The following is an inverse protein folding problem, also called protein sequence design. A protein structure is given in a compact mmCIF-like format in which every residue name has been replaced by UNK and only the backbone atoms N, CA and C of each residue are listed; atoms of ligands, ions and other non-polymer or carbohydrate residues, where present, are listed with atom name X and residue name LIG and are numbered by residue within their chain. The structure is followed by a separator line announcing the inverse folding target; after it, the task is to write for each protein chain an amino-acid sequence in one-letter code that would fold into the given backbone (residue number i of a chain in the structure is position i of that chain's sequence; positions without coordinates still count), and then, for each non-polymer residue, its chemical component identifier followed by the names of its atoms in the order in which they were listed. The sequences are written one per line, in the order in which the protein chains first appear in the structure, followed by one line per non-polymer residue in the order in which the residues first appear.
data_IF_487916505337
#
_entry.id   IF_487916505337
#
_cell.length_a   1.000
_cell.length_b   1.000
_cell.length_c   1.000
_cell.angle_alpha   90.00
_cell.angle_beta   90.00
_cell.angle_gamma   90.00
#
_symmetry.space_group_name_H-M   'P 1'
#
loop_
_entity.id
_entity.type
_entity.pdbx_description
1 polymer ?
#
# COMPACT_ATOMS: atom_id res chain seq x y z
N UNK A 1 23.28 17.80 -10.92
CA UNK A 1 23.42 16.08 -10.35
C UNK A 1 23.37 15.99 -8.86
N UNK A 2 22.99 16.73 -8.17
CA UNK A 2 22.86 17.06 -6.72
C UNK A 2 21.71 15.39 -6.14
N UNK A 3 20.65 15.26 -7.14
CA UNK A 3 19.97 14.46 -6.54
C UNK A 3 21.04 12.69 -6.30
N UNK A 4 21.58 12.40 -7.62
CA UNK A 4 22.10 10.86 -7.84
C UNK A 4 23.24 10.75 -6.91
N UNK A 5 23.78 11.67 -6.25
CA UNK A 5 24.97 11.95 -4.90
C UNK A 5 23.85 11.63 -3.59
N UNK A 6 22.94 12.29 -3.56
CA UNK A 6 21.96 12.51 -2.75
C UNK A 6 21.36 10.51 -2.50
N UNK A 7 20.98 10.40 -3.41
CA UNK A 7 20.64 9.08 -3.37
C UNK A 7 21.63 8.09 -3.29
N UNK A 8 22.71 8.09 -3.65
CA UNK A 8 23.54 7.15 -3.38
C UNK A 8 24.22 7.21 -2.20
N UNK A 9 24.26 8.58 -1.74
CA UNK A 9 24.61 8.53 0.18
C UNK A 9 23.27 8.31 1.01
N UNK A 10 21.98 8.34 0.96
CA UNK A 10 21.22 7.78 1.36
C UNK A 10 20.70 6.50 1.51
N UNK A 11 21.30 6.03 0.56
CA UNK A 11 21.40 4.55 0.48
C UNK A 11 22.62 3.82 1.48
N UNK A 12 23.98 4.63 1.41
CA UNK A 12 24.97 4.39 2.51
C UNK A 12 25.14 4.95 3.51
N UNK A 13 24.73 5.99 4.35
CA UNK A 13 24.33 6.68 5.27
C UNK A 13 23.08 5.65 6.30
N UNK A 14 22.21 5.11 5.74
CA UNK A 14 21.18 4.54 5.99
C UNK A 14 21.06 3.27 6.59
N UNK A 15 22.15 2.50 6.79
CA UNK A 15 22.22 0.81 7.57
C UNK A 15 21.37 0.02 6.52
N UNK A 16 21.04 0.00 5.69
CA UNK A 16 20.32 -0.30 4.58
C UNK A 16 21.41 -2.05 4.50
N UNK A 17 20.79 -3.26 4.63
CA UNK A 17 21.52 -4.58 4.49
C UNK A 17 22.13 -4.88 2.96
N UNK A 18 22.76 -4.96 2.70
CA UNK A 18 23.69 -5.21 0.86
C UNK A 18 22.98 -5.81 0.14
N UNK A 19 21.87 -7.02 0.22
CA UNK A 19 21.05 -7.32 -0.58
C UNK A 19 20.22 -5.87 -0.63
N UNK A 20 19.79 -5.37 0.10
CA UNK A 20 18.68 -4.00 -0.23
C UNK A 20 18.89 -2.63 -1.12
N UNK A 21 20.59 -2.99 -0.55
CA UNK A 21 21.67 -2.15 -2.00
C UNK A 21 21.71 -2.10 -3.09
N UNK A 22 21.53 -3.82 -3.26
CA UNK A 22 21.78 -4.06 -4.66
C UNK A 22 20.16 -4.14 -5.52
N UNK A 23 19.25 -4.28 -4.96
CA UNK A 23 18.26 -4.02 -5.13
C UNK A 23 17.16 -2.65 -5.58
N UNK A 24 18.08 -2.15 -5.18
CA UNK A 24 18.31 -0.79 -5.08
C UNK A 24 17.76 0.03 -6.67
N UNK A 25 17.15 0.48 -7.08
CA UNK A 25 16.90 1.18 -8.62
C UNK A 25 18.64 1.48 -8.82
N UNK A 26 18.99 1.94 -10.19
CA UNK A 26 20.18 1.74 -10.74
C UNK A 26 19.91 3.34 -10.84
N UNK A 27 19.76 4.70 -10.49
CA UNK A 27 19.58 5.97 -11.04
C UNK A 27 20.50 6.46 -11.55
N UNK A 28 21.93 5.93 -11.69
CA UNK A 28 22.70 6.64 -12.22
C UNK A 28 23.08 6.03 -13.81
N UNK A 29 22.80 4.67 -13.93
CA UNK A 29 22.86 3.88 -14.81
C UNK A 29 21.87 4.20 -15.75
N UNK A 30 20.62 3.78 -15.22
CA UNK A 30 19.15 4.85 -15.59
C UNK A 30 19.63 5.90 -16.68
N UNK A 31 19.98 7.15 -15.55
CA UNK A 31 20.66 8.61 -16.21
C UNK A 31 21.31 8.62 -17.47
N UNK A 32 22.42 7.53 -17.09
CA UNK A 32 23.62 7.38 -18.77
C UNK A 32 22.72 7.22 -19.55
N UNK A 33 21.82 5.90 -19.75
CA UNK A 33 21.01 5.08 -20.90
C UNK A 33 20.54 6.29 -21.41
N UNK A 34 19.57 7.41 -20.81
CA UNK A 34 18.97 8.16 -20.81
C UNK A 34 19.72 9.62 -21.50
N UNK A 35 21.33 9.75 -21.46
CA UNK A 35 21.68 10.50 -22.08
C UNK A 35 22.39 9.93 -23.45
N UNK A 36 22.46 8.37 -23.65
CA UNK A 36 22.97 7.99 -25.07
C UNK A 36 21.47 7.65 -25.31
N UNK A 37 20.43 7.21 -25.17
CA UNK A 37 19.02 7.24 -26.14
C UNK A 37 19.45 8.98 -26.86
N UNK A 38 19.39 10.18 -25.80
CA UNK A 38 19.60 11.65 -26.05
C UNK A 38 20.49 11.64 -27.51
N UNK A 39 21.55 11.25 -27.33
CA UNK A 39 23.12 11.01 -28.30
C UNK A 39 21.87 10.60 -29.69
N UNK A 40 21.77 8.86 -29.58
CA UNK A 40 21.30 8.84 -30.63
C UNK A 40 20.42 9.50 -31.71
N UNK A 41 19.32 9.83 -30.60
CA UNK A 41 18.06 10.34 -31.13
C UNK A 41 18.63 12.05 -32.27
N UNK A 42 19.48 12.87 -31.17
CA UNK A 42 20.54 13.57 -32.09
C UNK A 42 21.47 13.02 -33.49
N UNK A 43 21.89 12.17 -33.60
CA UNK A 43 22.52 11.37 -34.54
C UNK A 43 21.75 11.30 -35.80
N UNK A 44 20.36 10.83 -35.29
CA UNK A 44 19.47 10.60 -36.00
C UNK A 44 18.70 11.74 -36.73
N UNK A 45 19.12 13.03 -36.15
CA UNK A 45 18.75 14.04 -37.00
C UNK A 45 17.56 14.63 -36.56
N UNK A 46 16.56 13.17 -35.29
CA UNK A 46 15.49 13.85 -34.19
C UNK A 46 15.74 14.82 -33.58
N UNK A 47 16.19 15.87 -33.54
CA UNK A 47 16.14 16.59 -31.87
C UNK A 47 14.73 17.26 -31.15
N UNK A 48 15.23 17.85 -30.13
CA UNK A 48 13.75 17.85 -29.45
C UNK A 48 12.85 18.80 -29.96
N UNK A 49 13.27 20.25 -30.56
CA UNK A 49 12.75 20.78 -31.41
C UNK A 49 12.06 20.24 -32.40
N UNK A 50 12.39 18.93 -33.26
CA UNK A 50 11.67 18.41 -34.11
C UNK A 50 10.49 17.37 -33.43
N UNK A 51 10.93 16.64 -32.71
CA UNK A 51 10.16 15.95 -31.92
C UNK A 51 8.72 16.60 -31.01
N UNK A 52 9.33 17.95 -30.69
CA UNK A 52 7.68 18.64 -30.24
C UNK A 52 7.19 18.89 -31.25
N UNK A 53 7.76 19.82 -32.76
CA UNK A 53 6.94 19.98 -33.86
C UNK A 53 5.64 18.75 -34.56
N UNK A 54 6.47 18.02 -34.22
CA UNK A 54 5.90 16.42 -34.53
C UNK A 54 4.61 16.15 -33.74
N UNK A 55 4.62 16.65 -32.58
CA UNK A 55 3.80 16.09 -31.31
C UNK A 55 2.30 17.39 -31.36
N UNK A 56 2.93 18.91 -31.69
CA UNK A 56 1.99 19.84 -31.91
C UNK A 56 0.68 20.06 -33.21
N UNK A 57 1.41 19.61 -34.33
CA UNK A 57 0.64 19.85 -35.38
C UNK A 57 -0.12 18.63 -36.00
N UNK A 58 0.36 17.56 -35.21
CA UNK A 58 -0.33 16.44 -35.70
C UNK A 58 -1.59 16.29 -34.50
N UNK A 59 -2.72 16.36 -34.70
CA UNK A 59 -3.33 16.06 -34.32
C UNK A 59 -3.95 14.44 -33.37
N UNK A 60 -2.97 13.53 -33.90
CA UNK A 60 -2.91 11.99 -33.49
C UNK A 60 -1.27 11.81 -33.87
N UNK A 61 -0.69 11.47 -32.64
CA UNK A 61 0.83 11.81 -32.41
C UNK A 61 1.59 10.43 -33.38
N UNK A 62 2.10 11.40 -34.23
CA UNK A 62 2.78 10.04 -35.33
C UNK A 62 4.15 9.30 -34.89
N UNK A 63 4.33 9.70 -33.43
CA UNK A 63 5.07 9.19 -32.60
C UNK A 63 4.54 8.60 -31.66
N UNK A 64 4.61 6.50 -31.83
CA UNK A 64 4.01 5.73 -30.24
C UNK A 64 5.06 4.58 -29.90
N UNK A 65 5.27 5.01 -28.81
CA UNK A 65 5.94 3.96 -28.36
C UNK A 65 5.04 2.74 -28.05
N UNK A 66 5.19 1.86 -28.72
CA UNK A 66 4.17 0.15 -28.61
C UNK A 66 4.53 -0.72 -27.20
N UNK A 67 3.63 -0.97 -26.40
CA UNK A 67 3.99 -1.97 -25.30
C UNK A 67 3.07 -3.44 -25.89
N UNK A 68 3.06 -4.37 -25.56
CA UNK A 68 2.36 -5.13 -25.83
C UNK A 68 1.76 -5.96 -24.81
N UNK A 69 1.61 -5.81 -24.13
CA UNK A 69 1.32 -5.59 -22.68
C UNK A 69 1.73 -6.37 -21.40
N UNK A 70 2.82 -6.86 -21.93
CA UNK A 70 3.52 -7.75 -21.14
C UNK A 70 5.11 -7.31 -20.39
N UNK A 71 5.49 -7.65 -18.89
CA UNK A 71 6.71 -7.23 -18.67
C UNK A 71 8.17 -7.89 -19.24
N UNK A 72 7.82 -9.22 -20.32
CA UNK A 72 8.79 -9.93 -20.84
C UNK A 72 9.36 -9.37 -22.15
N UNK A 73 8.32 -8.40 -23.38
CA UNK A 73 8.60 -8.25 -24.20
C UNK A 73 8.70 -6.80 -24.40
N UNK A 74 9.30 -5.50 -24.07
CA UNK A 74 9.55 -4.24 -24.47
C UNK A 74 10.38 -4.10 -25.57
N UNK A 75 9.56 -4.22 -26.93
CA UNK A 75 10.74 -3.77 -28.06
C UNK A 75 10.07 -2.03 -28.48
N UNK A 76 10.55 -1.14 -27.77
CA UNK A 76 10.80 0.23 -28.65
C UNK A 76 10.62 0.36 -29.95
N UNK A 77 9.43 0.87 -30.61
CA UNK A 77 9.37 0.81 -32.24
C UNK A 77 9.58 2.70 -32.50
N UNK A 78 10.27 2.98 -32.75
CA UNK A 78 9.69 4.95 -33.66
C UNK A 78 8.58 4.42 -35.00
N UNK A 79 7.74 4.49 -35.19
CA UNK A 79 7.08 4.66 -36.60
C UNK A 79 6.62 5.57 -37.02
N UNK A 80 7.27 5.78 -38.06
CA UNK A 80 6.90 6.78 -39.19
C UNK A 80 6.07 6.52 -40.70
N UNK A 81 5.34 7.26 -41.11
CA UNK A 81 4.46 7.11 -42.01
C UNK A 81 5.04 8.30 -43.36
N UNK A 82 5.27 7.05 -44.25
CA UNK A 82 5.92 8.46 -45.99
C UNK A 82 5.01 7.68 -46.62
N UNK A 83 5.17 8.87 -47.66
CA UNK A 83 4.47 8.14 -49.05
C UNK A 83 5.56 7.39 -50.24
N UNK A 84 5.14 6.86 -50.77
CA UNK A 84 6.35 6.21 -51.65
C UNK A 84 6.45 6.50 -52.98
N UNK A 85 5.81 7.46 -53.56
CA UNK A 85 5.35 8.40 -54.38
C UNK A 85 7.45 9.59 -54.18
N UNK A 86 6.77 10.27 -53.62
CA UNK A 86 8.09 11.40 -53.33
C UNK A 86 9.21 11.02 -52.27
N UNK A 87 9.22 10.16 -51.84
CA UNK A 87 10.10 9.69 -50.17
C UNK A 87 9.94 11.04 -49.41
N UNK A 88 9.34 11.37 -49.47
CA UNK A 88 8.87 12.67 -48.28
C UNK A 88 7.22 12.31 -47.40
N UNK A 89 8.12 12.56 -46.56
CA UNK A 89 6.81 12.58 -45.02
C UNK A 89 5.54 13.15 -45.58
N UNK A 90 4.64 12.25 -45.00
CA UNK A 90 3.17 12.65 -45.76
C UNK A 90 2.65 13.98 -44.90
N UNK A 91 3.24 14.19 -43.81
CA UNK A 91 2.23 15.58 -43.18
C UNK A 91 3.28 16.78 -43.01
N UNK A 92 2.82 18.17 -42.91
CA UNK A 92 3.26 19.12 -42.65
C UNK A 92 5.17 19.31 -42.76
N UNK A 93 5.22 21.14 -42.99
CA UNK A 93 5.88 22.10 -43.14
C UNK A 93 7.26 21.61 -41.80
N UNK A 94 8.25 20.65 -42.59
CA UNK A 94 8.88 20.02 -42.01
C UNK A 94 10.09 21.47 -42.46
N UNK A 95 11.14 21.74 -41.63
CA UNK A 95 12.44 22.53 -42.33
C UNK A 95 12.96 21.86 -42.96
N UNK A 96 13.62 22.58 -44.02
CA UNK A 96 14.52 21.81 -44.42
C UNK A 96 16.00 20.86 -44.41
N UNK A 97 16.11 21.55 -43.71
CA UNK A 97 17.29 20.31 -42.86
C UNK A 97 16.42 19.12 -41.69
N UNK A 98 15.47 19.26 -41.29
CA UNK A 98 14.94 18.01 -41.00
C UNK A 98 14.27 17.11 -41.84
N UNK A 99 13.57 17.78 -43.00
CA UNK A 99 13.48 16.80 -44.07
C UNK A 99 14.67 15.93 -44.36
N UNK A 100 15.88 16.73 -44.93
CA UNK A 100 17.15 16.26 -45.05
C UNK A 100 17.80 15.10 -44.22
N UNK A 101 17.30 15.27 -43.25
CA UNK A 101 18.08 14.54 -42.14
C UNK A 101 17.36 12.95 -42.18
N UNK A 102 15.81 13.44 -42.34
CA UNK A 102 14.66 12.13 -42.30
C UNK A 102 15.09 11.41 -43.82
N UNK A 103 14.79 12.27 -45.24
CA UNK A 103 15.32 11.54 -46.27
C UNK A 103 16.95 10.91 -46.65
N UNK A 104 17.59 11.01 -45.60
CA UNK A 104 19.17 10.28 -45.65
C UNK A 104 18.87 9.23 -44.36
N UNK A 105 18.32 8.92 -43.20
CA UNK A 105 17.78 7.82 -42.72
C UNK A 105 17.13 7.17 -43.87
N UNK A 106 16.17 7.64 -44.20
CA UNK A 106 15.45 6.99 -45.23
C UNK A 106 16.15 6.12 -46.61
N UNK A 107 17.04 6.74 -47.26
CA UNK A 107 17.95 6.30 -48.30
C UNK A 107 18.97 5.54 -47.51
N UNK A 108 19.33 5.49 -46.77
CA UNK A 108 20.54 4.35 -45.30
C UNK A 108 19.96 3.39 -45.60
N UNK A 109 18.52 3.30 -44.99
CA UNK A 109 17.92 1.88 -44.66
C UNK A 109 17.08 1.43 -46.34
N UNK A 110 17.08 1.92 -47.40
CA UNK A 110 16.67 1.51 -48.16
C UNK A 110 17.91 0.88 -48.82
N UNK A 111 18.91 1.45 -48.73
CA UNK A 111 20.69 1.65 -49.96
C UNK A 111 20.69 -0.02 -49.30
N UNK A 112 20.54 -0.71 -48.13
CA UNK A 112 20.93 -1.77 -47.63
C UNK A 112 20.20 -3.22 -48.27
N UNK A 113 19.12 -2.89 -48.66
CA UNK A 113 18.03 -3.34 -48.90
C UNK A 113 18.13 -3.78 -50.52
N UNK A 114 19.44 -4.29 -51.35
CA UNK A 114 20.03 -4.47 -52.64
C UNK A 114 19.47 -5.69 -52.84
N UNK A 115 17.97 -6.09 -53.83
CA UNK A 115 18.67 -7.35 -54.85
C UNK A 115 18.45 -8.61 -53.99
N UNK A 116 17.30 -9.53 -54.05
CA UNK A 116 16.85 -10.53 -53.60
C UNK A 116 15.91 -11.37 -54.86
N UNK A 117 16.06 -10.85 -56.22
CA UNK A 117 15.34 -11.39 -57.66
C UNK A 117 14.99 -13.42 -56.88
N UNK A 118 14.33 -13.74 -56.74
CA UNK A 118 13.96 -15.47 -56.52
C UNK A 118 12.59 -15.44 -56.68
N UNK A 119 11.74 -15.73 -58.10
CA UNK A 119 10.90 -16.46 -58.09
C UNK A 119 10.52 -17.98 -57.67
N UNK A 120 8.86 -18.13 -57.53
CA UNK A 120 8.20 -19.11 -57.22
C UNK A 120 8.77 -19.58 -56.20
N UNK A 121 6.95 -20.43 -55.65
CA UNK A 121 5.46 -20.23 -56.01
C UNK A 121 4.65 -20.80 -54.97
N UNK A 122 3.19 -20.41 -55.36
CA UNK A 122 2.05 -21.42 -54.64
C UNK A 122 1.99 -21.66 -53.60
N UNK A 123 0.71 -21.86 -53.34
CA UNK A 123 -0.77 -22.73 -52.44
C UNK A 123 -0.60 -22.30 -51.28
N UNK A 124 -2.18 -21.32 -50.48
CA UNK A 124 -3.23 -21.70 -51.25
C UNK A 124 -4.67 -21.03 -50.20
N UNK A 125 -5.24 -20.75 -50.82
CA UNK A 125 -7.15 -20.75 -50.14
C UNK A 125 -7.35 -20.47 -48.65
N UNK A 126 -7.91 -19.48 -48.89
CA UNK A 126 -9.63 -19.40 -48.91
C UNK A 126 -10.69 -17.58 -49.12
N UNK A 127 -11.36 -18.00 -50.06
CA UNK A 127 -12.32 -16.39 -49.92
C UNK A 127 -13.24 -16.82 -49.21
N UNK A 128 -13.50 -15.18 -49.64
CA UNK A 128 -14.99 -15.01 -49.77
C UNK A 128 -15.61 -13.57 -49.55
N UNK A 129 -16.24 -14.05 -51.19
CA UNK A 129 -16.52 -12.95 -52.17
C UNK A 129 -17.70 -12.83 -51.83
N UNK A 130 -18.04 -11.41 -51.40
CA UNK A 130 -19.57 -11.21 -51.79
C UNK A 130 -19.80 -9.43 -52.39
N UNK A 131 -19.88 -9.80 -53.88
CA UNK A 131 -20.14 -7.96 -54.73
C UNK A 131 -21.46 -7.28 -54.20
N UNK A 132 -21.08 -5.95 -53.88
CA UNK A 132 -22.21 -5.12 -55.18
C UNK A 132 -21.70 -3.84 -55.35
N UNK A 133 -22.24 -3.94 -57.03
CA UNK A 133 -21.31 -2.92 -57.78
C UNK A 133 -22.39 -1.60 -57.44
N UNK A 134 -21.71 -0.42 -57.80
CA UNK A 134 -21.94 1.06 -58.08
C UNK A 134 -21.10 1.87 -58.25
N UNK A 135 -20.78 2.15 -59.47
CA UNK A 135 -20.60 3.13 -60.26
C UNK A 135 -20.26 4.23 -60.14
N UNK A 136 -19.59 4.92 -59.37
CA UNK A 136 -19.32 6.20 -59.34
C UNK A 136 -17.36 7.04 -59.97
N UNK A 137 -17.78 7.55 -60.88
CA UNK A 137 -16.36 8.10 -61.06
C UNK A 137 -15.43 9.09 -60.25
N UNK A 138 -14.55 8.67 -59.07
CA UNK A 138 -13.79 9.55 -58.46
C UNK A 138 -12.05 9.17 -58.49
N UNK A 139 -11.35 9.89 -59.23
CA UNK A 139 -9.93 9.70 -59.50
C UNK A 139 -9.67 9.98 -58.08
N UNK A 140 -9.27 8.89 -57.17
CA UNK A 140 -8.40 8.85 -56.01
C UNK A 140 -7.48 8.01 -56.16
N UNK A 141 -6.02 8.58 -56.87
CA UNK A 141 -4.85 8.08 -56.75
C UNK A 141 -4.60 7.01 -55.15
N UNK A 142 -4.28 5.98 -55.44
CA UNK A 142 -4.44 5.06 -54.48
C UNK A 142 -2.94 5.52 -53.76
N UNK A 143 -3.06 6.41 -52.64
CA UNK A 143 -1.41 6.55 -51.68
C UNK A 143 -1.09 5.20 -51.20
N UNK A 144 0.16 4.78 -51.84
CA UNK A 144 0.52 3.61 -51.28
C UNK A 144 1.56 3.98 -50.11
N UNK A 145 1.10 3.81 -48.55
CA UNK A 145 1.84 4.05 -47.64
C UNK A 145 2.44 3.77 -47.51
N UNK A 146 3.59 3.98 -46.67
CA UNK A 146 4.70 2.90 -46.41
C UNK A 146 5.27 3.86 -44.95
N UNK A 147 5.41 2.56 -43.55
CA UNK A 147 5.61 2.85 -42.25
C UNK A 147 6.86 2.07 -42.28
N UNK A 148 7.94 3.26 -41.38
CA UNK A 148 9.41 2.78 -41.15
C UNK A 148 9.53 2.69 -39.80
N UNK A 149 10.01 1.55 -39.37
CA UNK A 149 10.51 1.03 -38.15
C UNK A 149 11.90 1.59 -37.94
N UNK A 150 11.75 2.59 -36.78
CA UNK A 150 13.22 2.97 -36.20
C UNK A 150 13.38 2.16 -35.02
N UNK A 151 14.77 1.60 -34.51
CA UNK A 151 14.69 0.81 -33.26
C UNK A 151 15.90 1.24 -32.88
N UNK A 152 15.71 1.88 -31.70
CA UNK A 152 16.72 2.64 -31.09
C UNK A 152 17.51 1.65 -30.73
N UNK A 153 18.79 1.58 -29.78
CA UNK A 153 19.45 0.67 -29.29
C UNK A 153 19.76 0.74 -28.25
N UNK A 154 20.12 1.95 -27.66
CA UNK A 154 20.36 2.51 -26.54
C UNK A 154 18.74 2.58 -25.02
N UNK A 155 17.44 2.97 -25.95
CA UNK A 155 16.26 2.45 -25.30
C UNK A 155 16.01 1.37 -24.30
N UNK A 156 16.26 -0.10 -25.68
CA UNK A 156 15.98 -1.26 -25.35
C UNK A 156 16.28 -1.26 -23.97
N UNK A 157 18.35 -1.34 -23.64
CA UNK A 157 19.29 -0.86 -22.87
C UNK A 157 18.27 -0.63 -21.17
N UNK A 158 17.71 0.69 -21.78
CA UNK A 158 17.44 1.27 -20.27
C UNK A 158 15.92 1.01 -19.98
N UNK A 159 15.03 0.20 -20.85
CA UNK A 159 13.97 -0.10 -20.47
C UNK A 159 14.33 -1.58 -20.00
N UNK A 160 15.64 -2.28 -20.14
CA UNK A 160 15.66 -3.61 -19.42
C UNK A 160 15.91 -3.58 -18.20
N UNK A 161 17.04 -2.48 -17.83
CA UNK A 161 17.25 -1.97 -16.69
C UNK A 161 16.55 -2.01 -15.68
N UNK A 162 15.54 -0.98 -16.52
CA UNK A 162 14.58 0.02 -15.71
C UNK A 162 13.36 -1.55 -14.90
N UNK A 163 13.00 -2.44 -15.93
CA UNK A 163 12.04 -3.37 -15.40
C UNK A 163 12.89 -4.45 -14.60
N UNK A 164 14.29 -4.71 -15.05
CA UNK A 164 14.66 -5.89 -14.01
C UNK A 164 15.27 -5.13 -12.77
N UNK A 165 15.19 -3.74 -12.57
CA UNK A 165 15.30 -2.97 -11.01
C UNK A 165 14.19 -3.00 -10.20
N UNK A 166 12.26 -2.92 -11.04
CA UNK A 166 11.20 -3.11 -10.60
C UNK A 166 11.25 -4.52 -10.31
N UNK A 167 11.24 -5.72 -11.10
CA UNK A 167 11.49 -7.05 -10.70
C UNK A 167 12.01 -7.18 -9.27
N UNK A 168 13.47 -6.82 -9.18
CA UNK A 168 14.47 -6.96 -7.87
C UNK A 168 13.65 -6.17 -6.92
N UNK A 169 13.24 -5.24 -6.92
CA UNK A 169 12.07 -4.66 -5.96
C UNK A 169 11.18 -5.25 -5.84
N UNK A 170 10.07 -5.68 -6.17
CA UNK A 170 9.09 -6.54 -6.09
C UNK A 170 9.59 -7.67 -5.00
N UNK A 171 10.54 -8.64 -5.71
CA UNK A 171 11.25 -9.74 -5.22
C UNK A 171 11.48 -9.54 -3.37
N UNK A 172 12.54 -8.31 -3.68
CA UNK A 172 13.12 -7.94 -2.25
C UNK A 172 11.76 -7.72 -1.19
N UNK A 173 10.66 -6.84 -1.71
CA UNK A 173 9.65 -6.35 -1.30
C UNK A 173 8.86 -7.67 -0.95
N UNK A 174 8.69 -8.21 -1.61
CA UNK A 174 7.73 -9.78 -1.43
C UNK A 174 8.60 -10.97 0.31
N UNK A 175 10.04 -10.64 -0.15
CA UNK A 175 10.96 -11.33 0.42
C UNK A 175 10.52 -10.73 1.97
N UNK A 176 11.11 -9.34 2.18
CA UNK A 176 11.28 -8.36 3.41
C UNK A 176 9.43 -8.49 4.23
N UNK A 177 8.62 -8.78 3.47
CA UNK A 177 6.98 -8.50 4.01
C UNK A 177 6.93 -10.14 4.32
N UNK A 178 7.51 -11.16 3.95
CA UNK A 178 7.28 -12.86 4.53
C UNK A 178 8.11 -12.56 5.78
N UNK A 179 8.96 -12.00 6.01
CA UNK A 179 10.32 -12.04 7.23
C UNK A 179 9.74 -11.38 8.23
N UNK A 180 9.51 -10.34 8.13
CA UNK A 180 8.41 -9.38 9.10
C UNK A 180 7.38 -9.67 9.50
N UNK A 181 6.19 -10.95 8.76
CA UNK A 181 5.17 -10.96 9.12
C UNK A 181 5.79 -12.30 9.94
N UNK A 182 6.41 -13.02 9.49
CA UNK A 182 6.95 -14.27 10.39
C UNK A 182 7.40 -13.89 11.85
N UNK A 183 8.16 -12.58 11.77
CA UNK A 183 9.00 -12.27 12.87
C UNK A 183 7.46 -11.75 14.19
N UNK A 184 6.41 -10.84 13.05
CA UNK A 184 5.46 -10.79 14.04
C UNK A 184 4.74 -11.88 14.15
N UNK A 185 4.26 -12.63 14.14
CA UNK A 185 3.35 -13.83 14.49
C UNK A 185 4.23 -14.46 15.86
N UNK A 186 5.44 -15.06 15.15
CA UNK A 186 6.51 -15.58 16.35
C UNK A 186 6.40 -14.61 17.89
N UNK A 187 6.50 -13.15 17.80
CA UNK A 187 6.29 -12.36 18.92
C UNK A 187 4.83 -12.24 19.09
N UNK A 188 3.87 -12.34 18.76
CA UNK A 188 2.50 -12.34 18.89
C UNK A 188 2.39 -13.98 19.75
N UNK A 189 2.80 -15.01 19.40
CA UNK A 189 2.68 -16.54 20.15
C UNK A 189 3.33 -16.08 21.50
N UNK A 190 4.89 -15.20 21.45
CA UNK A 190 5.85 -15.35 22.61
C UNK A 190 5.00 -14.46 23.90
N UNK A 191 4.68 -13.50 22.98
CA UNK A 191 3.70 -11.87 23.91
C UNK A 191 2.99 -12.64 24.47
N UNK A 192 1.81 -13.85 23.73
CA UNK A 192 0.76 -14.81 24.23
C UNK A 192 1.47 -15.57 25.34
N UNK A 193 2.23 -15.88 25.03
CA UNK A 193 2.46 -16.67 26.44
C UNK A 193 3.29 -16.30 27.71
N UNK A 194 3.71 -14.87 27.74
CA UNK A 194 4.14 -14.15 28.86
C UNK A 194 2.98 -13.41 29.39
N UNK A 195 2.11 -13.24 28.68
CA UNK A 195 1.28 -12.39 28.57
C UNK A 195 -0.54 -13.58 29.53
N UNK A 196 -0.47 -14.42 28.71
CA UNK A 196 -1.19 -15.24 29.81
C UNK A 196 -1.30 -15.28 31.13
N UNK A 197 -2.58 -15.52 31.58
CA UNK A 197 -2.87 -15.50 32.83
C UNK A 197 -2.91 -17.43 33.56
N UNK A 198 -2.12 -16.98 33.94
CA UNK A 198 -1.19 -18.50 35.33
C UNK A 198 -2.06 -18.71 36.50
N UNK A 199 -2.34 -19.92 36.85
CA UNK A 199 -3.59 -19.79 37.94
C UNK A 199 -2.52 -19.78 39.20
N UNK A 200 -1.55 -19.76 39.50
CA UNK A 200 -0.78 -19.93 41.05
C UNK A 200 1.01 -19.57 40.44
N UNK A 201 1.41 -18.59 41.30
CA UNK A 201 2.79 -18.63 41.59
C UNK A 201 3.47 -17.75 40.39
N UNK A 202 2.82 -17.63 39.05
CA UNK A 202 3.71 -17.41 38.06
C UNK A 202 3.58 -15.63 37.58
N UNK A 203 4.61 -15.04 37.25
CA UNK A 203 4.23 -14.13 36.76
C UNK A 203 4.34 -13.32 35.81
N UNK A 204 2.59 -13.66 35.36
CA UNK A 204 1.96 -12.56 34.16
C UNK A 204 2.17 -11.35 33.90
N UNK A 205 2.32 -11.02 32.68
CA UNK A 205 3.07 -9.32 32.54
C UNK A 205 1.59 -8.69 31.91
N UNK A 206 0.29 -10.00 31.76
CA UNK A 206 -0.88 -9.21 31.20
C UNK A 206 -1.20 -8.13 30.90
N UNK A 207 -0.98 -7.06 32.39
CA UNK A 207 -1.35 -5.81 32.36
C UNK A 207 -0.38 -4.73 32.26
N UNK A 208 0.92 -5.05 31.67
CA UNK A 208 2.31 -4.36 31.04
C UNK A 208 2.04 -4.39 30.19
N UNK A 209 1.33 -5.61 29.68
CA UNK A 209 1.65 -5.60 27.79
C UNK A 209 0.30 -5.17 27.21
N UNK A 210 -0.71 -5.41 28.11
CA UNK A 210 -1.80 -4.68 27.45
C UNK A 210 -1.68 -3.13 27.73
N UNK A 211 -1.36 -2.28 28.97
CA UNK A 211 -0.87 -1.05 28.77
C UNK A 211 0.31 -0.42 27.64
N UNK A 212 1.36 -1.44 27.09
CA UNK A 212 1.90 -1.32 26.07
C UNK A 212 1.09 -1.25 25.08
N UNK A 213 0.42 -1.91 24.47
CA UNK A 213 -0.58 -1.94 23.49
C UNK A 213 -1.67 -0.92 23.48
N UNK A 214 -1.72 -0.63 24.25
CA UNK A 214 -3.25 0.69 24.43
C UNK A 214 -2.03 1.78 24.17
N UNK A 215 -1.27 2.16 24.79
CA UNK A 215 0.19 3.29 23.76
C UNK A 215 0.06 3.26 22.77
N UNK A 216 0.16 1.98 21.92
CA UNK A 216 1.25 2.11 21.06
C UNK A 216 -0.05 2.06 20.17
N UNK A 217 -1.14 2.02 20.27
CA UNK A 217 -2.47 1.66 19.31
C UNK A 217 -2.77 3.52 19.59
N UNK A 218 -3.30 4.39 20.12
CA UNK A 218 -3.35 5.65 20.81
C UNK A 218 -2.20 6.46 20.53
N UNK A 219 -0.58 5.29 20.10
CA UNK A 219 0.08 6.38 19.23
C UNK A 219 -0.02 6.69 17.84
N UNK A 220 -0.92 6.34 17.11
CA UNK A 220 -1.02 5.98 15.75
C UNK A 220 0.39 5.98 15.29
N UNK A 221 1.44 5.43 14.96
CA UNK A 221 2.66 5.13 14.76
C UNK A 221 2.66 5.15 13.25
N UNK A 222 1.90 4.56 12.42
CA UNK A 222 2.05 4.36 10.79
C UNK A 222 0.62 4.97 10.14
N UNK A 223 -0.32 4.94 11.04
CA UNK A 223 -1.66 4.91 10.75
C UNK A 223 -1.91 6.21 10.98
N UNK A 224 -3.27 7.08 10.70
CA UNK A 224 -4.13 7.69 11.70
C UNK A 224 -5.11 7.23 12.58
N UNK A 225 -5.11 7.49 13.89
CA UNK A 225 -5.83 6.86 14.49
C UNK A 225 -7.63 8.09 14.68
N UNK A 226 -7.22 9.37 13.33
CA UNK A 226 -8.19 10.49 13.35
C UNK A 226 -9.14 9.65 11.86
N UNK A 227 -10.56 9.74 12.19
CA UNK A 227 -11.67 9.20 11.59
C UNK A 227 -11.62 9.92 10.05
N UNK A 228 -11.71 10.83 10.45
CA UNK A 228 -11.63 12.24 9.45
C UNK A 228 -10.70 12.42 8.68
N UNK A 229 -9.41 11.82 8.82
CA UNK A 229 -8.19 11.20 8.08
C UNK A 229 -7.95 9.45 7.43
N UNK A 230 -9.26 9.39 7.06
CA UNK A 230 -9.66 7.84 6.89
C UNK A 230 -8.25 6.85 6.58
N UNK A 231 -7.90 7.20 7.98
CA UNK A 231 -6.92 5.74 8.38
C UNK A 231 -5.81 6.40 7.32
N UNK A 232 -5.15 7.42 6.81
CA UNK A 232 -4.34 7.91 6.06
C UNK A 232 -2.85 7.52 6.59
N UNK A 233 -1.78 6.78 5.78
CA UNK A 233 -0.36 6.12 6.01
C UNK A 233 0.25 7.20 6.79
N UNK A 234 0.98 7.85 7.63
CA UNK A 234 1.60 8.83 7.97
C UNK A 234 3.50 8.67 6.80
N UNK A 235 3.60 9.81 7.01
CA UNK A 235 5.22 9.80 6.26
C UNK A 235 6.15 9.01 7.35
N UNK A 236 7.24 9.17 6.26
CA UNK A 236 8.37 8.30 7.54
C UNK A 236 9.08 9.49 8.35
N UNK A 237 9.22 9.99 8.51
CA UNK A 237 9.55 11.30 9.42
C UNK A 237 8.68 11.13 10.36
N UNK A 238 7.28 11.51 10.22
CA UNK A 238 6.40 11.62 11.39
C UNK A 238 6.12 10.56 12.06
N UNK A 239 6.29 8.93 11.57
CA UNK A 239 6.19 7.82 11.70
C UNK A 239 7.65 7.59 12.75
N UNK A 240 8.59 7.97 12.54
CA UNK A 240 9.33 7.96 12.97
C UNK A 240 9.37 8.56 14.47
N UNK A 241 9.07 9.92 14.35
CA UNK A 241 8.94 10.59 15.52
C UNK A 241 7.64 10.19 16.34
N UNK A 242 6.88 9.43 15.98
CA UNK A 242 5.98 9.15 16.87
C UNK A 242 6.08 7.65 17.60
N UNK A 243 7.11 6.92 16.57
CA UNK A 243 7.74 5.78 17.00
C UNK A 243 8.64 6.28 18.50
N UNK A 244 9.56 7.09 18.28
CA UNK A 244 10.35 7.57 19.69
C UNK A 244 9.45 8.29 20.86
N UNK A 245 8.42 8.94 20.61
CA UNK A 245 7.86 9.62 21.65
C UNK A 245 7.04 8.60 22.06
N UNK A 246 6.46 7.41 21.64
CA UNK A 246 5.64 6.28 22.07
C UNK A 246 7.25 5.04 23.14
N UNK A 247 8.51 5.03 23.00
CA UNK A 247 9.38 4.54 23.40
C UNK A 247 9.83 5.09 24.36
N UNK A 248 9.73 7.06 24.48
CA UNK A 248 9.70 7.71 25.21
C UNK A 248 8.51 7.55 26.97
N UNK A 249 7.36 7.48 26.32
CA UNK A 249 6.36 6.83 27.18
C UNK A 249 6.32 5.94 27.89
N UNK A 250 6.24 4.79 27.42
CA UNK A 250 7.34 3.25 27.95
C UNK A 250 8.25 3.97 28.95
N UNK A 251 9.08 4.31 28.54
CA UNK A 251 10.52 4.47 29.60
C UNK A 251 9.85 5.11 31.12
N UNK A 252 9.08 6.80 30.23
CA UNK A 252 8.44 7.48 31.60
C UNK A 252 7.50 6.82 32.82
N UNK A 253 6.78 5.72 32.19
CA UNK A 253 6.10 5.18 32.66
C UNK A 253 6.53 3.85 33.51
N UNK A 254 7.76 3.93 33.01
CA UNK A 254 8.70 2.34 33.76
C UNK A 254 8.41 0.89 33.65
N UNK A 255 7.88 1.18 32.72
CA UNK A 255 6.92 -0.42 32.40
C UNK A 255 7.92 -1.77 32.33
N UNK A 256 9.10 -1.56 31.65
CA UNK A 256 9.74 -2.01 31.42
C UNK A 256 10.69 -2.63 32.50
N UNK A 257 10.82 -1.75 33.39
CA UNK A 257 10.99 -1.96 34.85
C UNK A 257 10.46 -3.13 35.55
N UNK A 258 9.09 -2.87 35.44
CA UNK A 258 8.03 -3.63 36.24
C UNK A 258 7.76 -5.12 35.84
N UNK A 259 8.84 -5.37 34.49
CA UNK A 259 8.07 -6.66 34.23
C UNK A 259 8.54 -7.99 35.07
N UNK A 260 7.39 -8.40 35.38
CA UNK A 260 7.49 -9.91 36.16
C UNK A 260 8.78 -10.97 35.39
N UNK A 261 8.18 -11.21 34.41
CA UNK A 261 9.00 -12.82 32.96
C UNK A 261 10.01 -11.83 32.89
N UNK A 262 11.19 -12.51 32.53
CA UNK A 262 12.38 -12.14 32.63
C UNK A 262 12.49 -12.12 31.05
N UNK A 263 11.74 -13.02 30.50
CA UNK A 263 11.78 -12.86 28.29
C UNK A 263 11.13 -11.54 28.23
N UNK A 264 10.14 -10.82 28.95
CA UNK A 264 9.45 -9.66 28.70
C UNK A 264 10.09 -8.44 27.95
N UNK A 265 11.23 -8.26 28.50
CA UNK A 265 12.27 -7.35 28.28
C UNK A 265 12.82 -7.36 26.69
N UNK A 266 12.81 -8.79 26.51
CA UNK A 266 13.69 -9.37 25.12
C UNK A 266 13.08 -9.19 24.24
N UNK A 267 11.73 -9.36 24.78
CA UNK A 267 10.43 -9.13 23.53
C UNK A 267 9.78 -7.80 23.46
N UNK A 268 10.24 -7.38 24.40
CA UNK A 268 9.86 -5.71 24.37
C UNK A 268 10.80 -5.05 23.06
N UNK A 269 12.40 -5.75 23.08
CA UNK A 269 13.02 -5.37 22.36
C UNK A 269 13.24 -5.57 20.71
N UNK A 270 12.50 -6.12 20.92
CA UNK A 270 12.02 -7.42 19.32
C UNK A 270 11.03 -6.65 19.04
N UNK A 271 10.17 -6.38 19.83
CA UNK A 271 8.68 -5.39 19.34
C UNK A 271 9.53 -3.99 18.57
N UNK A 272 10.20 -3.43 19.18
CA UNK A 272 10.62 -2.10 18.67
C UNK A 272 11.25 -2.48 17.47
N UNK A 273 12.29 -3.40 17.76
CA UNK A 273 12.85 -4.08 16.18
C UNK A 273 11.77 -4.01 14.77
N UNK A 274 10.69 -5.00 15.54
CA UNK A 274 9.95 -5.15 14.29
C UNK A 274 9.64 -3.65 13.57
N UNK A 275 9.21 -2.69 14.57
CA UNK A 275 8.72 -1.34 14.16
C UNK A 275 9.52 -0.70 13.62
N UNK A 276 10.50 -0.57 14.23
CA UNK A 276 12.11 -0.23 13.12
C UNK A 276 12.35 -0.85 11.67
N UNK A 277 12.16 -1.99 11.58
CA UNK A 277 12.25 -2.92 10.58
C UNK A 277 11.20 -2.61 9.52
N UNK A 278 9.90 -2.04 10.03
CA UNK A 278 8.59 -1.23 9.28
C UNK A 278 9.36 0.05 9.08
N UNK A 279 9.42 0.78 9.42
CA UNK A 279 9.96 2.43 8.98
C UNK A 279 11.25 2.40 7.54
N UNK A 280 12.10 0.78 8.39
CA UNK A 280 13.53 1.02 6.83
C UNK A 280 12.58 0.31 5.58
N UNK A 281 11.77 -0.36 5.88
CA UNK A 281 11.02 -0.63 4.76
C UNK A 281 10.06 0.51 4.09
N UNK A 282 9.25 1.40 4.86
CA UNK A 282 9.20 2.44 3.96
C UNK A 282 10.21 3.35 3.87
N UNK A 283 10.87 3.60 4.43
CA UNK A 283 11.71 4.58 4.24
C UNK A 283 12.46 3.83 2.50
N UNK A 284 13.13 2.49 2.01
CA UNK A 284 13.55 2.11 1.50
C UNK A 284 13.00 2.63 0.15
N UNK A 285 11.42 2.09 0.14
CA UNK A 285 10.00 2.42 -0.55
C UNK A 285 10.27 3.96 -1.16
N UNK A 286 10.16 4.51 -0.20
CA UNK A 286 9.71 6.37 -0.60
C UNK A 286 11.19 6.80 -1.45
N UNK A 287 12.15 6.28 -1.05
CA UNK A 287 13.48 6.40 -1.43
C UNK A 287 13.43 6.02 -3.31
N UNK A 288 13.39 5.08 -3.04
CA UNK A 288 13.32 4.43 -4.12
C UNK A 288 11.89 4.48 -5.20
N UNK A 289 10.65 4.93 -4.73
CA UNK A 289 9.37 5.68 -5.37
C UNK A 289 9.99 6.79 -6.07
N UNK A 290 10.60 7.73 -4.85
CA UNK A 290 11.04 8.79 -5.44
C UNK A 290 12.32 9.29 -6.52
N UNK A 291 13.10 7.89 -6.58
CA UNK A 291 13.97 7.86 -7.29
C UNK A 291 13.64 7.40 -8.88
N UNK A 292 12.46 6.69 -8.89
CA UNK A 292 11.69 6.34 -10.03
C UNK A 292 10.89 7.56 -10.76
N UNK A 293 10.11 8.35 -9.88
CA UNK A 293 9.49 9.86 -10.64
C UNK A 293 10.68 10.20 -11.09
N UNK A 294 11.68 10.96 -10.33
CA UNK A 294 12.61 11.64 -11.06
C UNK A 294 13.08 10.83 -12.42
N UNK A 295 13.56 9.97 -12.63
CA UNK A 295 13.65 8.99 -13.66
C UNK A 295 12.72 9.09 -14.78
N UNK A 296 11.64 8.69 -14.46
CA UNK A 296 10.10 8.85 -15.44
C UNK A 296 10.02 10.50 -15.58
N UNK A 297 10.05 11.75 -14.90
CA UNK A 297 9.97 12.93 -14.83
C UNK A 297 11.08 13.15 -16.24
N UNK A 298 12.43 12.68 -15.80
CA UNK A 298 13.19 12.97 -17.08
C UNK A 298 12.78 12.54 -18.58
N UNK A 299 11.88 11.55 -18.57
CA UNK A 299 11.31 10.75 -19.92
C UNK A 299 10.34 11.27 -20.14
N UNK A 300 9.41 11.77 -19.88
CA UNK A 300 7.77 12.63 -19.60
C UNK A 300 8.00 13.81 -19.84
N UNK A 301 7.42 14.67 -21.39
CA UNK A 301 7.12 15.54 -21.61
C UNK A 301 5.62 16.08 -20.29
N UNK A 302 6.37 17.30 -20.03
CA UNK A 302 4.68 18.07 -19.35
C UNK A 302 4.70 19.94 -19.48
N UNK A 303 3.79 20.17 -19.61
CA UNK A 303 3.37 21.77 -20.20
C UNK A 303 2.80 22.15 -19.25
N UNK A 304 2.76 23.88 -18.63
CA UNK A 304 3.99 24.29 -18.62
C UNK A 304 4.20 25.33 -17.45
N UNK A 305 5.37 25.33 -16.81
CA UNK A 305 6.19 26.77 -16.44
C UNK A 305 7.53 25.99 -16.14
N UNK A 306 8.23 26.15 -17.02
CA UNK A 306 9.87 26.28 -17.33
C UNK A 306 10.79 25.53 -16.58
N UNK A 307 11.50 24.95 -17.77
CA UNK A 307 12.42 24.08 -17.45
C UNK A 307 12.23 22.75 -17.61
N UNK A 308 12.64 21.59 -18.43
CA UNK A 308 13.14 20.24 -18.61
C UNK A 308 13.17 20.56 -20.02
N UNK A 309 14.59 19.86 -21.04
CA UNK A 309 14.84 20.13 -22.47
C UNK A 309 15.30 18.73 -22.83
N UNK A 310 14.97 17.74 -22.59
CA UNK A 310 15.76 16.58 -23.21
C UNK A 310 15.67 15.54 -23.75
N UNK A 311 14.59 15.39 -24.04
CA UNK A 311 14.05 13.89 -24.99
C UNK A 311 12.50 14.08 -25.47
N UNK A 312 11.62 14.53 -25.37
CA UNK A 312 10.42 14.77 -26.44
C UNK A 312 9.42 13.28 -26.79
N UNK A 313 9.97 12.45 -26.13
CA UNK A 313 9.39 10.89 -26.55
C UNK A 313 7.89 10.93 -25.94
N UNK A 314 7.41 11.55 -25.44
CA UNK A 314 5.85 10.99 -25.86
C UNK A 314 5.03 10.17 -24.49
N UNK A 315 5.70 9.94 -23.80
CA UNK A 315 5.91 8.61 -23.01
C UNK A 315 4.79 8.59 -21.91
N UNK A 316 3.97 9.50 -22.07
CA UNK A 316 3.01 9.84 -21.02
C UNK A 316 1.48 9.19 -20.86
N UNK A 317 1.49 8.65 -21.53
CA UNK A 317 -0.27 7.52 -21.57
C UNK A 317 -0.02 5.72 -21.58
N UNK A 318 0.77 5.65 -21.50
CA UNK A 318 1.73 4.46 -21.36
C UNK A 318 2.25 4.06 -19.72
N UNK A 319 3.13 4.42 -19.22
CA UNK A 319 3.57 4.64 -17.91
C UNK A 319 2.79 4.86 -16.71
N UNK A 320 1.81 5.53 -16.64
CA UNK A 320 0.90 5.41 -15.56
C UNK A 320 0.68 4.32 -14.49
N UNK A 321 0.14 3.54 -15.08
CA UNK A 321 -0.37 1.81 -14.88
C UNK A 321 1.16 1.00 -13.51
N UNK A 322 2.69 1.47 -13.88
CA UNK A 322 3.92 1.37 -12.62
C UNK A 322 4.05 1.96 -11.96
N UNK A 323 3.61 3.57 -12.00
CA UNK A 323 3.78 4.41 -11.13
C UNK A 323 2.40 4.64 -10.14
N UNK A 324 1.20 4.05 -10.47
CA UNK A 324 0.50 4.52 -10.32
C UNK A 324 -0.16 3.89 -8.85
N UNK A 325 -0.29 4.63 -8.11
CA UNK A 325 -0.78 4.06 -6.64
C UNK A 325 -1.67 2.58 -6.76
N UNK A 326 -2.03 2.14 -7.82
CA UNK A 326 -2.19 0.71 -7.37
C UNK A 326 -0.75 -0.46 -8.47
N UNK A 327 0.35 0.69 -8.81
CA UNK A 327 1.27 -0.41 -9.40
C UNK A 327 1.90 -1.33 -8.03
N UNK A 328 2.85 -2.14 -8.90
CA UNK A 328 4.00 -3.15 -7.99
C UNK A 328 4.82 -2.04 -6.98
N UNK A 329 4.84 -0.98 -6.73
CA UNK A 329 5.24 0.09 -5.48
C UNK A 329 4.26 1.29 -4.88
N UNK A 330 2.87 0.20 -4.82
CA UNK A 330 2.24 0.88 -4.01
C UNK A 330 2.34 0.40 -2.49
N UNK A 331 2.18 0.99 -1.72
CA UNK A 331 2.69 1.36 -0.07
C UNK A 331 1.62 0.16 0.89
N UNK A 332 1.18 -0.85 0.01
CA UNK A 332 0.12 -1.83 0.40
C UNK A 332 0.98 -2.58 1.69
N UNK A 333 2.32 -2.92 1.55
CA UNK A 333 3.31 -3.57 2.55
C UNK A 333 3.29 -2.88 3.45
N UNK A 334 3.20 -1.85 3.97
CA UNK A 334 3.16 -1.22 5.72
C UNK A 334 1.83 -1.51 6.16
N UNK A 335 0.45 -1.09 5.32
CA UNK A 335 -1.02 -1.89 5.93
C UNK A 335 -1.32 -3.17 6.01
N UNK A 336 -0.40 -4.09 4.87
CA UNK A 336 -0.50 -5.83 5.38
C UNK A 336 0.44 -6.39 6.39
N UNK A 337 1.81 -5.42 7.01
CA UNK A 337 2.00 -5.19 8.03
C UNK A 337 1.59 -5.29 8.72
N UNK A 338 1.06 -4.28 9.34
CA UNK A 338 0.16 -3.22 10.51
C UNK A 338 -0.53 -4.10 10.71
N UNK A 339 -1.66 -4.19 9.66
CA UNK A 339 -2.96 -5.14 9.87
C UNK A 339 -2.49 -6.58 10.56
N UNK A 340 -1.19 -7.44 10.26
CA UNK A 340 -0.83 -8.59 10.72
C UNK A 340 -0.24 -8.88 12.00
N UNK A 341 0.33 -7.22 12.57
CA UNK A 341 0.70 -6.62 13.61
C UNK A 341 -0.85 -6.56 14.68
N UNK A 342 -1.40 -5.64 14.46
CA UNK A 342 -2.60 -5.42 14.85
C UNK A 342 -3.02 -6.83 15.73
N UNK A 343 -3.81 -7.86 14.05
CA UNK A 343 -4.02 -9.07 14.51
C UNK A 343 -3.59 -10.16 15.25
N UNK A 344 -2.31 -10.06 15.18
CA UNK A 344 -1.44 -11.09 16.21
C UNK A 344 -1.02 -10.29 17.15
N UNK A 345 -1.30 -9.49 17.45
CA UNK A 345 -0.94 -8.83 19.21
C UNK A 345 -1.79 -8.39 19.59
N UNK A 346 -3.15 -7.69 19.11
CA UNK A 346 -4.11 -7.10 20.00
C UNK A 346 -5.27 -7.97 20.20
N UNK A 347 -5.70 -9.32 19.39
CA UNK A 347 -6.32 -10.38 19.32
C UNK A 347 -6.33 -11.34 20.20
N UNK A 348 -4.54 -11.37 20.52
CA UNK A 348 -3.93 -12.28 21.68
C UNK A 348 -4.00 -11.74 23.09
N UNK A 349 -4.56 -10.11 23.26
CA UNK A 349 -4.40 -9.70 24.83
C UNK A 349 -6.19 -8.90 24.21
N UNK A 350 -6.73 -9.60 25.25
CA UNK A 350 -7.96 -8.63 25.40
C UNK A 350 -8.61 -7.32 25.77
N UNK A 351 -8.54 -6.55 25.43
CA UNK A 351 -8.65 -4.94 25.85
C UNK A 351 -9.90 -4.91 26.80
N UNK A 352 -9.75 -3.99 27.53
CA UNK A 352 -11.03 -4.04 28.76
C UNK A 352 -12.22 -3.57 28.24
N UNK A 353 -12.23 -2.20 27.08
CA UNK A 353 -13.39 -1.59 26.52
C UNK A 353 -14.38 -2.60 25.29
N UNK A 354 -13.82 -4.12 24.94
CA UNK A 354 -14.75 -4.87 24.45
C UNK A 354 -16.03 -5.99 25.08
N UNK A 355 -15.24 -5.42 26.30
CA UNK A 355 -15.65 -6.14 27.63
C UNK A 355 -17.12 -5.74 28.86
N UNK A 356 -17.01 -4.13 28.64
CA UNK A 356 -17.68 -3.23 29.30
C UNK A 356 -19.41 -3.76 28.81
N UNK A 357 -19.84 -3.04 29.98
CA UNK A 357 -21.59 -3.33 30.23
C UNK A 357 -21.91 -2.25 29.36
N UNK A 358 -23.16 -1.61 28.55
CA UNK A 358 -23.45 -0.75 27.85
C UNK A 358 -24.26 0.28 28.92
N UNK A 359 -24.62 -0.45 29.95
CA UNK A 359 -25.64 0.05 30.92
C UNK A 359 -24.85 0.75 32.00
N UNK A 360 -23.56 0.20 32.91
CA UNK A 360 -22.69 0.53 33.72
C UNK A 360 -21.48 1.13 33.39
N UNK A 361 -20.94 1.02 31.94
CA UNK A 361 -19.24 1.33 31.44
C UNK A 361 -18.72 0.56 32.56
N UNK A 362 -18.99 -0.66 33.00
CA UNK A 362 -18.26 -1.13 33.82
C UNK A 362 -17.80 -2.94 33.55
N UNK A 363 -17.01 -3.34 33.81
CA UNK A 363 -16.66 -5.04 33.56
C UNK A 363 -18.09 -5.84 33.39
N UNK A 364 -18.47 -6.48 32.46
CA UNK A 364 -19.82 -7.32 32.15
C UNK A 364 -19.56 -8.62 33.76
N UNK A 365 -19.74 -8.20 34.70
CA UNK A 365 -19.68 -9.44 35.57
C UNK A 365 -20.59 -10.32 35.72
N UNK A 366 -20.88 -11.69 35.85
CA UNK A 366 -21.50 -12.51 35.71
C UNK A 366 -23.03 -12.06 34.10
N UNK A 367 -22.13 -11.84 33.10
CA UNK A 367 -22.54 -11.21 31.93
C UNK A 367 -24.17 -12.12 31.07
N UNK A 368 -24.99 -11.26 30.85
CA UNK A 368 -26.56 -12.21 30.46
C UNK A 368 -26.18 -11.72 29.22
N UNK A 369 -26.66 -12.88 28.49
CA UNK A 369 -26.89 -12.78 27.19
C UNK A 369 -28.14 -13.00 26.65
N UNK A 370 -29.13 -11.51 26.14
CA UNK A 370 -30.45 -12.07 26.31
C UNK A 370 -30.40 -12.75 24.31
N UNK A 371 -31.98 -13.11 23.93
CA UNK A 371 -32.07 -13.61 23.27
C UNK A 371 -31.90 -12.92 21.74
N UNK A 372 -31.30 -11.36 22.06
CA UNK A 372 -30.66 -10.42 20.65
C UNK A 372 -29.41 -10.62 20.79
N UNK A 373 -28.75 -11.26 21.65
CA UNK A 373 -27.19 -11.50 21.53
C UNK A 373 -26.63 -10.43 22.21
N UNK A 374 -27.21 -9.56 23.16
CA UNK A 374 -26.55 -8.54 23.59
C UNK A 374 -26.42 -8.86 24.81
N UNK A 375 -25.06 -8.20 25.98
CA UNK A 375 -24.37 -8.58 27.01
C UNK A 375 -24.49 -7.76 28.12
N UNK A 376 -25.15 -8.10 29.25
CA UNK A 376 -25.51 -7.18 29.97
C UNK A 376 -24.71 -7.54 31.64
N UNK A 377 -24.25 -7.03 32.39
CA UNK A 377 -24.23 -7.20 33.96
C UNK A 377 -25.16 -7.58 34.29
N UNK A 378 -25.14 -8.54 35.11
CA UNK A 378 -26.49 -9.49 35.86
C UNK A 378 -26.89 -8.58 36.33
N UNK A 379 -26.63 -7.12 37.33
CA UNK A 379 -27.18 -6.27 38.03
C UNK A 379 -27.98 -5.01 36.99
N UNK A 380 -27.43 -5.08 36.63
CA UNK A 380 -28.04 -4.06 35.20
C UNK A 380 -28.83 -4.61 34.62
N UNK A 381 -29.35 -5.93 34.32
CA UNK A 381 -30.13 -6.59 33.76
C UNK A 381 -31.44 -6.57 35.11
N UNK A 382 -31.27 -6.75 36.30
CA UNK A 382 -32.41 -7.32 37.12
C UNK A 382 -32.80 -5.85 37.37
N UNK A 383 -32.36 -4.89 37.98
CA UNK A 383 -32.23 -3.16 37.70
C UNK A 383 -33.79 -2.88 36.81
N UNK A 384 -33.52 -3.66 35.65
CA UNK A 384 -34.55 -3.18 34.20
C UNK A 384 -35.46 -3.89 34.27
N UNK A 385 -35.22 -5.28 35.18
CA UNK A 385 -36.35 -6.11 35.02
C UNK A 385 -37.52 -5.30 36.91
N UNK A 386 -36.86 -4.92 37.38
CA UNK A 386 -37.57 -4.78 38.56
C UNK A 386 -38.42 -3.31 38.14
N UNK A 387 -37.48 -2.48 36.87
CA UNK A 387 -38.35 -1.50 36.62
C UNK A 387 -39.62 -1.47 35.19
N UNK A 388 -39.80 -2.91 35.38
CA UNK A 388 -40.55 -3.28 34.41
C UNK A 388 -40.13 -3.36 32.77
N UNK A 389 -39.43 -2.82 31.96
CA UNK A 389 -38.33 -2.01 31.09
C UNK A 389 -37.77 -3.52 30.05
N UNK A 390 -38.94 -3.86 29.20
CA UNK A 390 -38.73 -5.19 28.94
C UNK A 390 -37.66 -4.77 27.19
N UNK A 391 -37.51 -3.50 26.92
CA UNK A 391 -36.95 -3.58 26.02
C UNK A 391 -35.39 -3.41 25.82
N UNK A 392 -34.72 -4.25 24.98
CA UNK A 392 -33.30 -4.09 25.02
C UNK A 392 -32.24 -2.83 25.32
N UNK A 393 -31.80 -2.33 25.85
CA UNK A 393 -31.03 -1.04 25.36
C UNK A 393 -29.88 -0.51 24.29
N UNK A 394 -29.67 -1.85 23.49
CA UNK A 394 -28.89 -2.03 22.57
C UNK A 394 -29.64 -1.50 21.32
N UNK A 395 -30.77 -2.94 21.14
CA UNK A 395 -31.74 -2.86 19.83
C UNK A 395 -33.32 -2.83 19.90
N UNK A 396 -33.46 -2.34 20.89
CA UNK A 396 -34.71 -2.27 21.28
C UNK A 396 -35.62 -3.49 21.28
N UNK A 397 -35.32 -4.76 21.14
CA UNK A 397 -35.82 -5.70 20.74
C UNK A 397 -36.44 -6.15 22.42
N UNK A 398 -38.22 -6.52 22.37
CA UNK A 398 -38.66 -7.13 24.02
C UNK A 398 -37.74 -8.69 24.50
N UNK A 399 -36.89 -8.92 25.10
CA UNK A 399 -36.40 -9.73 25.76
C UNK A 399 -35.55 -9.54 26.93
N UNK A 400 -35.64 -8.84 27.78
CA UNK A 400 -35.04 -8.08 29.12
C UNK A 400 -36.07 -8.84 30.47
N UNK A 401 -37.46 -8.91 30.15
CA UNK A 401 -38.11 -9.48 30.75
C UNK A 401 -38.34 -11.27 31.02
N UNK A 402 -37.76 -11.68 29.74
CA UNK A 402 -37.56 -13.04 29.02
C UNK A 402 -36.40 -14.03 29.82
N UNK A 403 -35.11 -12.96 29.82
CA UNK A 403 -33.71 -13.33 30.48
C UNK A 403 -34.01 -14.03 31.67
N UNK A 404 -33.37 -15.32 32.10
CA UNK A 404 -33.78 -15.88 33.52
C UNK A 404 -32.25 -16.30 33.63
N UNK A 405 -31.71 -17.07 35.04
CA UNK A 405 -30.43 -17.82 35.03
C UNK A 405 -29.63 -18.56 34.30
N UNK A 406 -30.58 -19.13 33.22
CA UNK A 406 -30.31 -20.06 32.02
C UNK A 406 -29.00 -19.07 30.67
N UNK A 407 -29.26 -18.13 30.84
CA UNK A 407 -29.33 -16.87 30.04
C UNK A 407 -27.86 -16.33 30.50
N UNK A 408 -27.07 -16.82 31.61
CA UNK A 408 -25.89 -16.61 32.14
C UNK A 408 -24.88 -17.21 31.07
N UNK A 409 -23.68 -16.49 30.56
CA UNK A 409 -22.98 -16.88 29.81
C UNK A 409 -21.66 -17.25 30.70
N UNK A 410 -21.72 -18.21 31.64
CA UNK A 410 -20.82 -19.09 31.99
C UNK A 410 -18.96 -18.97 31.25
N UNK A 411 -19.25 -19.08 30.15
CA UNK A 411 -18.20 -18.51 29.39
C UNK A 411 -16.86 -17.78 29.13
N UNK A 412 -17.82 -16.76 29.16
CA UNK A 412 -17.20 -15.29 29.23
C UNK A 412 -17.35 -14.74 30.65
N UNK A 413 -18.30 -15.28 31.55
CA UNK A 413 -17.58 -15.01 33.18
C UNK A 413 -16.33 -15.52 33.66
N UNK A 414 -15.91 -16.88 32.96
CA UNK A 414 -14.85 -17.70 33.46
C UNK A 414 -14.16 -17.01 33.05
N UNK A 415 -13.88 -16.72 31.82
CA UNK A 415 -13.17 -15.70 30.86
C UNK A 415 -12.72 -14.35 32.00
N UNK A 416 -13.67 -13.67 31.85
CA UNK A 416 -13.23 -12.02 33.18
C UNK A 416 -13.00 -12.43 34.27
N UNK A 417 -13.14 -13.93 34.92
CA UNK A 417 -12.27 -13.88 36.07
C UNK A 417 -10.51 -14.41 35.74
N UNK A 418 -10.46 -14.83 34.62
CA UNK A 418 -8.95 -15.02 34.08
C UNK A 418 -8.31 -14.24 34.11
N UNK A 419 -8.70 -13.34 32.97
CA UNK A 419 -7.86 -12.10 32.12
C UNK A 419 -7.84 -10.99 32.29
N UNK A 420 -9.51 -10.41 33.45
CA UNK A 420 -9.47 -9.44 34.21
C UNK A 420 -9.91 -9.39 35.72
N UNK A 421 -8.87 -10.38 36.19
CA UNK A 421 -8.91 -10.90 37.92
C UNK A 421 -9.23 -9.00 38.30
N UNK A 422 -8.67 -8.48 38.19
CA UNK A 422 -8.61 -7.21 39.19
C UNK A 422 -10.07 -6.18 38.84
N UNK A 423 -10.43 -5.75 37.62
CA UNK A 423 -11.80 -5.16 37.05
C UNK A 423 -12.77 -6.10 37.49
N UNK A 424 -13.11 -7.43 37.63
CA UNK A 424 -13.98 -8.09 38.17
C UNK A 424 -14.21 -7.94 39.96
N UNK A 425 -12.82 -8.07 40.61
CA UNK A 425 -12.87 -7.96 41.89
C UNK A 425 -13.81 -6.77 42.58
N UNK A 426 -13.18 -5.88 41.94
CA UNK A 426 -13.65 -4.13 41.91
C UNK A 426 -14.89 -4.25 41.76
N UNK A 427 -15.37 -4.57 40.53
CA UNK A 427 -16.99 -4.39 40.31
C UNK A 427 -18.06 -5.40 41.18
N UNK A 428 -17.12 -6.63 41.92
CA UNK A 428 -18.07 -7.62 42.63
C UNK A 428 -18.26 -7.00 43.67
N UNK A 429 -17.07 -6.43 43.95
CA UNK A 429 -17.52 -5.94 45.40
C UNK A 429 -18.36 -4.57 45.42
N UNK A 430 -18.39 -3.98 44.00
CA UNK A 430 -19.27 -2.42 44.17
C UNK A 430 -20.80 -3.61 43.99
N UNK A 431 -20.56 -4.27 43.67
CA UNK A 431 -22.36 -5.12 43.68
C UNK A 431 -22.86 -5.32 44.69
N UNK A 432 -22.13 -6.03 45.35
CA UNK A 432 -22.28 -6.52 46.98
C UNK A 432 -22.33 -5.44 47.66
N UNK A 433 -21.85 -4.52 48.03
CA UNK A 433 -21.94 -2.97 49.06
C UNK A 433 -23.15 -2.76 48.37
N UNK A 434 -23.74 -2.63 46.76
CA UNK A 434 -25.10 -2.06 46.28
C UNK A 434 -26.43 -2.95 46.87
N UNK A 435 -26.46 -4.30 47.01
CA UNK A 435 -26.64 -5.20 47.31
C UNK A 435 -27.22 -5.04 48.59
N UNK A 436 -25.99 -4.89 49.57
CA UNK A 436 -26.26 -4.89 51.12
C UNK A 436 -26.91 -3.52 51.52
N UNK A 437 -26.75 -2.17 51.11
CA UNK A 437 -27.19 -1.19 51.07
C UNK A 437 -28.45 -1.13 50.75
N UNK A 438 -28.97 -1.94 49.76
CA UNK A 438 -30.54 -2.05 49.31
C UNK A 438 -31.27 -3.06 50.09
N UNK A 439 -30.64 -3.95 50.38
CA UNK A 439 -31.32 -4.94 51.50
C UNK A 439 -31.54 -4.52 52.86
N UNK A 440 -30.67 -3.38 53.22
CA UNK A 440 -30.63 -2.14 54.78
C UNK A 440 -32.21 -1.57 54.30
N UNK A 441 -31.55 -0.78 53.28
CA UNK A 441 -32.84 0.40 52.99
C UNK A 441 -34.30 -0.33 53.15
N UNK A 442 -34.43 -2.14 52.37
CA UNK A 442 -35.71 -2.83 52.18
C UNK A 442 -36.17 -3.27 53.84
N UNK A 443 -35.32 -3.37 54.43
CA UNK A 443 -34.96 -3.64 55.98
C UNK A 443 -35.71 -2.59 56.76
N UNK A 444 -34.89 -1.62 56.47
CA UNK A 444 -35.02 -0.13 57.75
C UNK A 444 -35.71 0.57 56.83
N UNK A 445 -36.39 0.66 55.99
CA UNK A 445 -36.94 1.29 54.98
C UNK A 445 -38.30 2.25 55.38
N UNK A 446 -38.31 3.09 56.29
CA UNK A 446 -39.16 4.34 55.68
C UNK A 446 -40.75 4.00 55.01
N UNK A 447 -41.47 3.29 56.39
CA UNK A 447 -43.09 3.43 55.77
C UNK A 447 -43.56 5.08 55.27
N UNK A 448 -43.24 5.05 54.10
CA UNK A 448 -43.78 6.36 53.62
C UNK A 448 -45.41 6.42 54.27
N UNK A 449 -45.57 7.16 55.30
CA UNK A 449 -46.94 7.49 56.05
C UNK A 449 -46.88 8.64 54.97
N UNK A 450 -48.46 8.39 54.38
CA UNK A 450 -49.16 9.10 53.65
C UNK A 450 -50.09 10.02 54.40
N UNK A 451 -49.54 11.40 54.97
CA UNK A 451 -50.77 11.40 55.80
C UNK A 451 -50.77 13.12 54.93
#
# INVERSE_FOLDING_TARGET
MKFAHSFSRVLGEEDFPADWQAAAIRYRELKRCIKKVQSELVDLGLTVEVLKGLVEEAGSPIFKYMFDGTLNSFQPKLVLTIDTVDWVPLDLDLSENTRRSLEGLVKEKLGKGGLGTGDAAVEGGTEFRKSLSGKAKSDVEMQSIRTIEITLHSDSEFFHLLTSGIASLEALQSRSQSEIRSHVLQLGQSVAAVAAPKSRNNKSDLYHWREIFRIYLESGIFFSNLESESHQERAVEEATERLTLFADEIRRLGIQARFKNPYSPSLFKMFLSVNMDLLRVMRFHDINKTALAKILKSIVFQPPTEFDKRTALGVRQTFPTFVAPAGPLASHLSRAIFHTLCTSLLNVIPQLDDYLCPICSSISIKPVRLSCNHIFCVRCLVKLQRAEKDACPMCRRQCVLRADSRNLDIGLYNFLKQYFPKEVKIKQAENEREVAIEHWRNVHGESCVIS
#
